data_IF_036126501058
#
_entry.id   IF_036126501058
#
_cell.length_a   1.000
_cell.length_b   1.000
_cell.length_c   1.000
_cell.angle_alpha   90.00
_cell.angle_beta   90.00
_cell.angle_gamma   90.00
#
_symmetry.space_group_name_H-M   'P 1'
#
loop_
_entity.id
_entity.type
_entity.pdbx_description
1 polymer ?
#
# COMPACT_ATOMS: atom_id res chain seq x y z
N UNK A 1 -23.92 7.06 -7.09
CA UNK A 1 -22.41 6.90 -6.71
C UNK A 1 -21.37 6.29 -7.41
N UNK A 2 -20.19 6.97 -7.49
CA UNK A 2 -18.55 6.21 -8.28
C UNK A 2 -18.32 5.36 -6.66
N UNK A 3 -17.53 4.69 -6.93
CA UNK A 3 -16.37 4.08 -6.33
C UNK A 3 -15.55 5.30 -6.23
N UNK A 4 -15.13 6.29 -6.83
CA UNK A 4 -14.53 7.15 -6.68
C UNK A 4 -14.77 7.63 -5.74
N UNK A 5 -16.11 8.25 -4.78
CA UNK A 5 -16.72 8.72 -3.45
C UNK A 5 -15.94 7.96 -2.36
N UNK A 6 -15.49 6.97 -2.75
CA UNK A 6 -14.97 5.69 -1.77
C UNK A 6 -13.37 6.29 -1.60
N UNK A 7 -12.56 6.77 -2.54
CA UNK A 7 -11.52 6.57 -2.86
C UNK A 7 -10.92 7.64 -1.87
N UNK A 8 -11.17 8.78 -1.49
CA UNK A 8 -10.99 9.04 0.14
C UNK A 8 -11.19 9.26 1.34
N UNK A 9 -12.04 7.72 1.13
CA UNK A 9 -12.78 7.26 2.49
C UNK A 9 -11.56 6.73 3.18
N UNK A 10 -11.40 6.70 4.66
CA UNK A 10 -10.65 5.73 5.79
C UNK A 10 -11.06 4.34 5.42
N UNK A 11 -10.04 2.95 5.33
CA UNK A 11 -10.29 2.13 5.12
C UNK A 11 -11.12 1.47 5.71
N UNK A 12 -11.03 1.24 6.95
CA UNK A 12 -11.81 0.65 7.83
C UNK A 12 -13.09 1.26 8.44
N UNK A 13 -13.81 2.71 7.87
CA UNK A 13 -14.74 2.85 7.36
C UNK A 13 -15.28 2.32 6.15
N UNK A 14 -14.63 1.99 5.34
CA UNK A 14 -15.13 1.03 4.49
C UNK A 14 -15.25 -0.23 4.70
N UNK A 15 -14.45 -1.41 5.08
CA UNK A 15 -14.54 -2.00 5.65
C UNK A 15 -15.76 -2.68 6.80
N UNK A 16 -16.14 -1.44 7.64
CA UNK A 16 -17.23 -1.89 8.53
C UNK A 16 -18.66 -1.06 7.85
N UNK A 17 -18.37 -0.73 6.49
CA UNK A 17 -19.82 -0.39 5.95
C UNK A 17 -19.78 -1.98 4.63
N UNK A 18 -18.87 -2.47 4.38
CA UNK A 18 -18.78 -3.69 3.24
C UNK A 18 -17.76 -4.75 3.79
N UNK A 19 -17.97 -5.25 4.39
CA UNK A 19 -17.14 -6.53 5.22
C UNK A 19 -16.28 -7.02 3.96
N UNK A 20 -16.31 -7.58 3.09
CA UNK A 20 -15.98 -8.32 1.93
C UNK A 20 -15.21 -7.42 1.76
N UNK A 21 -14.67 -5.93 1.74
CA UNK A 21 -13.69 -6.07 1.06
C UNK A 21 -12.33 -5.96 1.43
N UNK A 22 -12.59 -6.59 3.07
CA UNK A 22 -11.62 -7.06 3.87
C UNK A 22 -10.64 -8.23 3.06
N UNK A 23 -12.07 -8.87 3.03
CA UNK A 23 -11.46 -10.42 2.52
C UNK A 23 -10.57 -10.32 0.78
N UNK A 24 -11.23 -9.18 -0.53
CA UNK A 24 -10.52 -8.62 -0.89
C UNK A 24 -9.12 -8.17 -1.03
N UNK A 25 -9.26 -7.11 0.34
CA UNK A 25 -7.51 -6.68 0.41
C UNK A 25 -6.99 -8.11 0.82
N UNK A 26 -7.32 -8.61 2.14
CA UNK A 26 -6.29 -10.11 2.33
C UNK A 26 -5.78 -11.10 0.89
N UNK A 27 -7.00 -11.14 -0.23
CA UNK A 27 -6.35 -12.01 -1.23
C UNK A 27 -5.33 -10.89 -1.94
N UNK A 28 -4.82 -9.81 -2.20
CA UNK A 28 -3.74 -9.51 -2.88
C UNK A 28 -2.74 -9.05 -1.68
N UNK A 29 -2.82 -9.36 -0.92
CA UNK A 29 -1.83 -9.59 0.58
C UNK A 29 -1.60 -8.09 0.98
N UNK A 30 -2.64 -7.46 1.32
CA UNK A 30 -3.05 -5.69 1.56
C UNK A 30 -3.42 -6.25 2.89
N UNK A 31 -2.65 -6.35 4.24
CA UNK A 31 -3.74 -6.66 5.22
C UNK A 31 -3.55 -5.22 6.67
N UNK A 32 -5.04 -5.04 6.09
CA UNK A 32 -5.68 -3.71 6.68
C UNK A 32 -6.14 -3.72 7.90
N UNK A 33 -6.43 -4.98 8.18
CA UNK A 33 -7.71 -5.20 9.09
C UNK A 33 -7.11 -5.34 10.94
N UNK A 34 -5.72 -5.74 10.63
CA UNK A 34 -4.80 -5.77 11.70
C UNK A 34 -3.68 -4.27 12.09
N UNK A 35 -3.84 -3.32 10.57
CA UNK A 35 -3.86 -1.84 10.98
C UNK A 35 -4.21 -1.73 12.14
N UNK A 36 -3.39 -1.01 13.48
CA UNK A 36 -3.59 -0.62 14.58
C UNK A 36 -4.09 1.14 13.88
N UNK A 37 -4.20 1.71 13.20
CA UNK A 37 -4.24 3.05 13.40
C UNK A 37 -5.18 2.97 12.04
N UNK A 38 -5.65 2.46 10.76
CA UNK A 38 -6.71 2.34 10.09
C UNK A 38 -7.12 3.69 9.26
N UNK A 39 -5.77 4.73 9.13
CA UNK A 39 -6.32 6.46 9.13
C UNK A 39 -5.74 6.11 7.11
N UNK A 40 -5.45 4.76 6.84
CA UNK A 40 -4.96 4.83 5.24
C UNK A 40 -6.63 5.39 4.56
N UNK A 41 -6.92 6.28 3.37
CA UNK A 41 -7.23 6.26 2.27
C UNK A 41 -7.22 5.32 1.36
N UNK A 42 -8.46 4.59 0.94
CA UNK A 42 -8.51 3.46 -0.36
C UNK A 42 -7.41 3.79 -1.46
N UNK A 43 -7.42 5.05 -1.96
CA UNK A 43 -6.33 5.16 -2.88
C UNK A 43 -5.05 5.04 -2.46
N UNK A 44 -4.53 5.63 -1.23
CA UNK A 44 -3.12 5.87 -0.63
C UNK A 44 -2.76 4.05 -0.62
N UNK A 45 -3.66 3.28 -0.21
CA UNK A 45 -3.60 1.41 -0.44
C UNK A 45 -2.90 1.11 -1.47
N UNK A 46 -3.69 1.37 -2.73
CA UNK A 46 -3.58 0.89 -3.94
C UNK A 46 -2.43 1.63 -4.25
N UNK A 47 -1.55 3.12 -3.89
CA UNK A 47 -0.62 3.12 -4.36
C UNK A 47 0.63 3.11 -3.74
N UNK A 48 0.55 2.98 -2.77
CA UNK A 48 2.18 2.20 -1.60
C UNK A 48 1.72 1.18 -1.79
N UNK A 49 1.14 0.34 -2.06
CA UNK A 49 1.18 -1.38 -1.93
C UNK A 49 1.77 -1.64 -4.08
N UNK A 50 1.90 -0.60 -4.93
CA UNK A 50 2.62 -0.75 -6.12
C UNK A 50 2.42 -2.18 -6.27
N UNK A 51 1.50 -2.06 -7.05
CA UNK A 51 0.85 -3.37 -8.19
C UNK A 51 1.22 -3.67 -9.15
N UNK A 52 1.22 -4.35 -10.58
CA UNK A 52 1.09 -4.10 -11.91
C UNK A 52 -0.33 -3.46 -12.38
N UNK A 53 -0.04 -3.06 -13.54
CA UNK A 53 -1.47 -2.01 -13.54
C UNK A 53 -2.81 -2.98 -13.89
N UNK A 54 -2.73 -4.26 -14.30
CA UNK A 54 -3.48 -5.02 -14.27
C UNK A 54 -4.37 -5.77 -13.41
N UNK A 55 -3.11 -5.92 -12.41
CA UNK A 55 -3.56 -6.32 -10.82
C UNK A 55 -4.68 -5.41 -10.13
N UNK A 56 -3.91 -4.27 -10.10
CA UNK A 56 -4.80 -2.59 -9.75
C UNK A 56 -5.96 -2.50 -10.49
N UNK A 57 -6.62 -2.90 -11.79
CA UNK A 57 -7.48 -3.01 -12.04
C UNK A 57 -8.31 -3.97 -11.74
N UNK A 58 -7.76 -4.88 -11.43
CA UNK A 58 -8.67 -6.52 -10.80
C UNK A 58 -9.08 -5.44 -9.20
N UNK A 59 -8.41 -5.47 -8.92
CA UNK A 59 -8.42 -4.84 -7.23
C UNK A 59 -9.74 -3.67 -6.93
N UNK A 60 -9.75 -3.34 -7.70
CA UNK A 60 -10.39 -1.86 -8.16
C UNK A 60 -11.82 -2.65 -8.56
N UNK A 61 -12.01 -3.28 -9.36
CA UNK A 61 -12.99 -3.84 -9.93
C UNK A 61 -13.66 -4.87 -9.15
N UNK A 62 -12.92 -5.24 -8.62
CA UNK A 62 -13.83 -6.05 -7.44
C UNK A 62 -14.24 -5.77 -5.86
N UNK A 63 -13.19 -4.45 -5.53
CA UNK A 63 -13.80 -3.71 -4.90
C UNK A 63 -15.32 -2.86 -5.05
N UNK A 64 -15.32 -2.24 -6.27
CA UNK A 64 -16.37 -1.68 -6.88
C UNK A 64 -17.98 -2.83 -6.87
N UNK A 65 -17.55 -3.90 -7.33
CA UNK A 65 -18.27 -5.22 -7.35
C UNK A 65 -18.96 -5.59 -5.99
N UNK A 66 -17.72 -5.29 -5.04
CA UNK A 66 -18.20 -5.55 -3.46
C UNK A 66 -19.57 -4.55 -2.65
N UNK A 67 -18.89 -3.07 -3.60
CA UNK A 67 -19.57 -1.32 -3.12
C UNK A 67 -20.64 -1.32 -3.37
N UNK A 68 -21.11 -2.45 -4.88
CA UNK A 68 -22.44 -1.42 -5.85
C UNK A 68 -21.88 -3.10 -6.62
N UNK A 69 -22.48 -4.15 -6.38
CA UNK A 69 -23.22 -5.42 -6.71
C UNK A 69 -23.62 -5.14 -8.42
N UNK A 70 -24.96 -3.97 -8.21
CA UNK A 70 -25.48 -3.71 -9.68
C UNK A 70 -25.54 -2.95 -10.53
N UNK A 71 -24.27 -2.44 -10.44
CA UNK A 71 -23.25 -0.93 -11.52
C UNK A 71 -22.31 -1.71 -11.67
N UNK A 72 -22.03 -1.66 -13.73
CA UNK A 72 -20.21 -2.08 -13.80
C UNK A 72 -20.00 -1.21 -13.63
N UNK A 73 -19.03 -0.60 -13.35
CA UNK A 73 -18.14 1.04 -12.73
C UNK A 73 -16.56 0.56 -13.87
N UNK A 74 -16.86 1.50 -14.53
CA UNK A 74 -15.25 1.72 -15.45
C UNK A 74 -14.10 2.49 -14.47
N UNK A 75 -13.39 1.95 -14.13
CA UNK A 75 -12.35 2.75 -13.37
C UNK A 75 -11.69 3.93 -14.52
N UNK A 76 -11.03 5.03 -14.41
CA UNK A 76 -10.66 5.50 -15.01
C UNK A 76 -8.85 5.26 -14.82
N UNK A 77 -8.45 4.59 -16.09
CA UNK A 77 -7.07 4.12 -16.19
C UNK A 77 -5.87 4.83 -15.84
N UNK A 78 -5.31 4.79 -14.69
CA UNK A 78 -4.38 6.06 -14.04
C UNK A 78 -3.21 5.34 -15.23
N UNK A 79 -2.14 6.31 -15.48
CA UNK A 79 -1.23 5.69 -16.59
C UNK A 79 -0.07 5.81 -14.91
N UNK A 80 0.46 5.08 -14.48
CA UNK A 80 1.71 4.82 -14.11
C UNK A 80 2.45 5.40 -14.09
N UNK A 81 3.32 6.61 -13.28
CA UNK A 81 4.32 6.62 -13.69
C UNK A 81 5.57 5.13 -13.19
N UNK A 82 6.22 4.38 -14.30
CA UNK A 82 7.46 4.01 -13.73
C UNK A 82 7.98 4.25 -12.46
N UNK A 83 8.45 3.08 -11.81
CA UNK A 83 9.46 3.63 -10.71
C UNK A 83 10.44 3.72 -11.26
N UNK A 84 11.11 5.01 -11.56
CA UNK A 84 12.87 5.06 -12.20
C UNK A 84 13.26 4.77 -11.12
N UNK A 85 14.77 4.40 -11.06
CA UNK A 85 15.55 3.98 -9.95
C UNK A 85 15.73 5.51 -8.59
N UNK A 86 15.39 4.98 -7.61
CA UNK A 86 14.97 6.12 -6.48
C UNK A 86 16.49 6.33 -5.94
N UNK A 87 17.30 7.42 -7.00
CA UNK A 87 18.24 8.46 -5.84
C UNK A 87 17.89 8.50 -5.06
N UNK A 88 17.98 8.33 -3.48
CA UNK A 88 17.40 8.02 -2.40
C UNK A 88 18.17 9.30 -1.99
N UNK A 89 17.71 10.89 -2.18
CA UNK A 89 18.68 11.85 -1.79
C UNK A 89 18.01 12.18 0.01
N UNK A 90 18.99 11.56 0.89
CA UNK A 90 19.26 12.05 2.38
C UNK A 90 19.48 13.27 2.28
N UNK A 91 18.68 13.58 3.56
CA UNK A 91 18.57 14.76 4.26
C UNK A 91 20.49 14.51 5.15
N UNK A 92 21.10 15.55 5.73
CA UNK A 92 22.58 15.31 6.48
C UNK A 92 22.25 14.52 7.63
N UNK A 93 21.09 15.04 8.17
CA UNK A 93 20.98 13.83 9.49
C UNK A 93 20.47 12.08 9.31
N UNK A 94 19.75 12.32 8.36
CA UNK A 94 19.08 10.75 8.08
C UNK A 94 20.13 10.40 7.34
N UNK A 95 20.93 10.96 6.20
CA UNK A 95 22.71 10.36 6.06
C UNK A 95 23.43 9.65 6.78
N UNK A 96 23.14 10.29 7.66
CA UNK A 96 24.08 10.04 8.92
C UNK A 96 23.43 8.58 9.71
N UNK A 97 22.68 8.60 9.77
CA UNK A 97 21.52 7.83 10.68
C UNK A 97 21.76 6.37 9.90
N UNK A 98 21.28 6.60 8.42
CA UNK A 98 21.65 5.23 7.29
C UNK A 98 23.08 4.70 7.60
N UNK A 99 24.22 5.66 7.71
CA UNK A 99 25.75 5.40 7.93
C UNK A 99 25.88 4.51 9.01
N UNK A 100 24.99 4.83 10.04
CA UNK A 100 25.92 4.25 11.51
C UNK A 100 24.61 3.11 11.81
N UNK A 101 23.17 2.33 10.70
CA UNK A 101 23.01 1.49 10.28
C UNK A 101 23.72 0.45 9.80
N UNK A 102 24.53 1.33 8.77
CA UNK A 102 25.58 -0.18 8.15
C UNK A 102 26.61 -0.05 8.88
N UNK A 103 27.40 0.40 9.64
CA UNK A 103 28.53 0.54 10.83
C UNK A 103 27.83 -1.17 11.51
N UNK A 104 26.62 -0.35 12.40
CA UNK A 104 25.94 -1.82 13.09
C UNK A 104 26.06 -3.17 12.43
N UNK A 105 25.62 -3.24 11.23
CA UNK A 105 25.45 -4.32 10.07
C UNK A 105 26.43 -5.20 10.37
N UNK A 106 27.67 -4.23 9.66
CA UNK A 106 28.79 -4.81 9.23
C UNK A 106 29.54 -5.25 10.93
N UNK A 107 29.67 -4.75 12.05
CA UNK A 107 30.12 -5.26 13.21
C UNK A 107 29.22 -6.81 13.47
N UNK A 108 27.67 -6.86 13.38
CA UNK A 108 26.90 -7.87 13.98
C UNK A 108 27.49 -9.16 13.02
N UNK A 109 28.01 -8.84 11.79
CA UNK A 109 28.29 -10.23 10.63
C UNK A 109 29.63 -10.11 11.41
N UNK A 110 30.76 -9.86 11.90
CA UNK A 110 31.80 -10.00 12.54
C UNK A 110 31.75 -10.54 13.66
N UNK A 111 30.76 -10.60 14.14
CA UNK A 111 30.73 -11.34 16.02
C UNK A 111 31.42 -12.36 16.05
N UNK A 112 30.95 -13.06 15.23
CA UNK A 112 31.85 -14.82 15.19
C UNK A 112 33.29 -14.80 14.82
N UNK A 113 33.88 -13.85 14.93
CA UNK A 113 35.44 -13.75 14.93
C UNK A 113 36.05 -12.68 15.75
N UNK A 114 35.37 -12.20 16.92
CA UNK A 114 35.50 -11.07 17.85
C UNK A 114 34.91 -11.83 19.35
N UNK A 115 33.97 -12.38 18.98
CA UNK A 115 33.52 -12.88 20.71
C UNK A 115 33.64 -14.42 20.53
#
# INVERSE_FOLDING_TARGET
>A
MSVEAYLNKGIKEIITEFPEVEEILDEFEIGCVTCGEGLCLLKDIVEIHYMDEDVEEELMARISKAIFPDKAIEFPKRKRKEKGPKEINYSPPMKKMVGEHILIKRWLALLPKVI
#
